data_IF_452591093467
#
_entry.id   IF_452591093467
#
_cell.length_a   1.000
_cell.length_b   1.000
_cell.length_c   1.000
_cell.angle_alpha   90.00
_cell.angle_beta   90.00
_cell.angle_gamma   90.00
#
_symmetry.space_group_name_H-M   'P 1'
#
loop_
_entity.id
_entity.type
_entity.pdbx_description
1 polymer ?
#
# COMPACT_ATOMS: atom_id res chain seq x y z
N UNK A 1 -6.60 54.60 52.04
CA UNK A 1 -6.33 53.19 51.03
C UNK A 1 -7.49 53.02 50.42
N UNK A 2 -8.44 53.95 49.12
CA UNK A 2 -7.97 52.73 48.08
C UNK A 2 -8.09 51.96 47.76
N UNK A 3 -9.65 51.34 47.27
CA UNK A 3 -9.99 51.19 45.72
C UNK A 3 -9.95 49.64 45.54
N UNK A 4 -10.73 48.95 44.71
CA UNK A 4 -12.00 49.55 43.98
C UNK A 4 -13.15 48.47 43.94
N UNK A 5 -14.49 49.22 43.85
CA UNK A 5 -15.40 48.60 43.29
C UNK A 5 -15.77 48.18 41.92
N UNK A 6 -16.61 47.17 41.33
CA UNK A 6 -17.22 46.50 40.28
C UNK A 6 -17.82 45.42 40.24
N UNK A 7 -19.03 44.95 40.35
CA UNK A 7 -20.26 45.27 39.03
C UNK A 7 -20.09 44.55 38.16
N UNK A 8 -21.56 43.78 38.31
CA UNK A 8 -21.80 42.24 37.16
C UNK A 8 -22.72 43.45 36.42
N UNK A 9 -22.77 43.21 35.52
CA UNK A 9 -23.61 43.94 34.15
C UNK A 9 -24.50 42.73 33.68
N UNK A 10 -25.64 42.32 34.14
CA UNK A 10 -26.98 41.56 33.92
C UNK A 10 -26.56 42.06 32.15
N UNK A 11 -26.58 41.06 30.81
CA UNK A 11 -27.44 41.56 29.86
C UNK A 11 -28.27 40.26 29.03
N UNK A 12 -29.32 40.96 28.65
CA UNK A 12 -30.81 40.61 28.20
C UNK A 12 -30.76 39.27 26.74
N UNK A 13 -31.42 38.38 27.38
CA UNK A 13 -31.99 37.43 25.99
C UNK A 13 -32.21 38.62 25.04
N UNK A 14 -31.86 38.56 23.69
CA UNK A 14 -32.17 39.10 22.55
C UNK A 14 -32.20 37.98 21.16
N UNK A 15 -33.50 37.57 21.11
CA UNK A 15 -33.58 36.40 20.37
C UNK A 15 -32.95 36.69 18.57
N UNK A 16 -32.38 36.34 18.05
CA UNK A 16 -32.02 36.36 16.52
C UNK A 16 -32.12 35.33 15.65
N UNK A 17 -32.83 35.68 14.78
CA UNK A 17 -33.09 34.04 14.17
C UNK A 17 -32.13 34.28 12.75
N UNK A 18 -31.01 33.30 13.03
CA UNK A 18 -30.15 32.97 11.98
C UNK A 18 -30.79 31.94 11.21
N UNK A 19 -30.55 32.30 9.51
CA UNK A 19 -31.02 31.21 8.26
C UNK A 19 -30.16 30.67 8.24
N UNK A 20 -30.09 29.13 7.67
CA UNK A 20 -29.10 28.61 6.36
C UNK A 20 -27.94 29.20 6.32
N UNK A 21 -26.77 28.36 6.55
CA UNK A 21 -25.88 27.89 5.38
C UNK A 21 -25.36 26.55 6.26
N UNK A 22 -25.60 25.55 5.40
CA UNK A 22 -24.76 24.13 5.98
C UNK A 22 -23.14 24.21 5.60
N UNK A 23 -22.46 24.78 5.95
CA UNK A 23 -20.89 24.14 5.50
C UNK A 23 -20.74 23.29 6.37
N UNK A 24 -20.48 21.75 5.90
CA UNK A 24 -20.41 21.06 6.76
C UNK A 24 -18.47 21.36 6.89
N UNK A 25 -18.20 21.72 7.86
CA UNK A 25 -16.39 21.54 8.38
C UNK A 25 -16.20 20.32 8.44
N UNK A 26 -15.12 20.48 7.01
CA UNK A 26 -14.50 19.22 7.02
C UNK A 26 -13.21 19.40 7.93
N UNK A 27 -13.73 18.38 8.96
CA UNK A 27 -13.37 18.32 10.33
C UNK A 27 -12.21 17.04 9.90
N UNK A 28 -10.69 17.98 10.47
CA UNK A 28 -9.51 16.78 10.43
C UNK A 28 -9.60 15.74 11.13
N UNK A 29 -10.48 14.72 10.70
CA UNK A 29 -10.48 13.51 11.31
C UNK A 29 -9.06 12.65 10.78
N UNK A 30 -8.24 12.48 12.10
CA UNK A 30 -6.54 11.64 11.66
C UNK A 30 -6.55 10.82 10.27
N UNK A 31 -6.06 11.10 9.26
CA UNK A 31 -6.18 10.67 7.92
C UNK A 31 -5.19 9.13 7.55
N UNK A 32 -5.62 8.75 8.77
CA UNK A 32 -5.07 7.27 9.15
C UNK A 32 -5.61 6.33 10.16
N UNK A 33 -6.73 6.48 10.82
CA UNK A 33 -7.35 6.42 12.08
C UNK A 33 -8.31 5.04 11.08
N UNK A 34 -8.93 5.23 10.25
CA UNK A 34 -9.80 4.89 9.27
C UNK A 34 -9.52 3.20 8.63
N UNK A 35 -8.55 3.91 8.23
CA UNK A 35 -7.54 3.29 7.12
C UNK A 35 -7.65 1.79 6.77
N UNK A 36 -8.24 0.72 7.66
CA UNK A 36 -8.12 -0.38 8.21
C UNK A 36 -9.40 -1.15 8.11
N UNK A 37 -10.92 -0.79 8.27
CA UNK A 37 -12.04 -0.65 8.12
C UNK A 37 -12.43 -1.39 6.85
N UNK A 38 -11.64 -1.97 6.17
CA UNK A 38 -11.86 -2.89 4.61
C UNK A 38 -12.25 -4.07 4.75
N UNK A 39 -13.59 -4.20 4.44
CA UNK A 39 -13.95 -5.74 3.43
C UNK A 39 -13.37 -6.21 2.53
N UNK A 40 -12.87 -7.34 2.14
CA UNK A 40 -12.78 -7.48 0.94
C UNK A 40 -13.88 -7.79 0.00
N UNK A 41 -13.81 -6.92 -0.84
CA UNK A 41 -14.80 -6.44 -1.80
C UNK A 41 -15.18 -7.75 -3.14
N UNK A 42 -15.88 -8.36 -3.45
CA UNK A 42 -16.13 -9.56 -4.11
C UNK A 42 -15.49 -9.12 -5.72
N UNK A 43 -14.21 -9.10 -6.18
CA UNK A 43 -13.89 -9.23 -7.35
C UNK A 43 -14.77 -10.17 -8.55
N UNK A 44 -16.23 -10.05 -8.69
CA UNK A 44 -16.85 -10.58 -9.74
C UNK A 44 -16.98 -9.45 -11.05
N UNK A 45 -16.03 -9.69 -11.95
CA UNK A 45 -16.20 -8.86 -13.34
C UNK A 45 -17.79 -9.19 -13.81
N UNK A 46 -18.09 -8.06 -14.58
CA UNK A 46 -19.64 -7.41 -14.45
C UNK A 46 -20.15 -8.01 -15.18
N UNK A 47 -21.44 -7.89 -14.77
CA UNK A 47 -22.65 -7.85 -15.84
C UNK A 47 -23.56 -6.50 -15.86
N UNK A 48 -23.64 -6.09 -16.81
CA UNK A 48 -24.40 -5.12 -17.03
C UNK A 48 -25.97 -5.55 -17.13
N UNK A 49 -27.12 -4.90 -16.23
CA UNK A 49 -28.39 -4.89 -16.12
C UNK A 49 -29.01 -4.11 -14.93
N UNK A 50 -30.03 -3.11 -15.47
CA UNK A 50 -30.66 -2.54 -16.82
C UNK A 50 -30.97 -1.02 -16.43
N UNK A 51 -31.74 -0.83 -17.43
CA UNK A 51 -31.73 0.84 -17.93
C UNK A 51 -33.54 0.92 -16.93
N UNK A 52 -33.46 2.28 -16.40
CA UNK A 52 -34.89 2.41 -15.82
C UNK A 52 -36.12 2.51 -17.39
N UNK A 53 -37.62 2.81 -16.76
CA UNK A 53 -38.61 2.44 -17.83
C UNK A 53 -38.59 3.73 -18.22
N UNK A 54 -39.26 3.95 -19.48
CA UNK A 54 -40.11 4.42 -20.14
C UNK A 54 -40.94 3.82 -21.10
N UNK A 55 -41.81 3.74 -21.01
CA UNK A 55 -42.92 3.35 -22.35
C UNK A 55 -43.41 4.71 -23.69
N UNK A 56 -43.14 3.71 -24.37
CA UNK A 56 -44.10 4.68 -25.27
C UNK A 56 -44.70 3.75 -26.58
N UNK A 57 -45.66 3.93 -26.73
CA UNK A 57 -46.54 2.79 -27.79
C UNK A 57 -45.51 2.20 -28.96
N UNK A 58 -46.50 0.94 -29.45
CA UNK A 58 -46.64 -0.02 -30.76
C UNK A 58 -46.79 1.11 -31.90
N UNK A 59 -45.80 0.62 -33.35
CA UNK A 59 -46.52 0.27 -34.09
C UNK A 59 -46.08 -0.36 -35.47
N UNK A 60 -46.92 -1.98 -36.11
CA UNK A 60 -46.47 -2.51 -36.47
C UNK A 60 -46.01 -2.78 -37.95
N UNK A 61 -45.52 -3.98 -38.46
CA UNK A 61 -45.27 -4.52 -39.50
C UNK A 61 -43.95 -4.37 -40.58
N UNK A 62 -43.48 -5.41 -40.94
CA UNK A 62 -43.11 -6.84 -40.32
C UNK A 62 -42.08 -7.21 -41.50
N UNK A 63 -41.87 -8.64 -40.97
CA UNK A 63 -40.70 -9.55 -41.26
C UNK A 63 -39.94 -9.66 -42.91
N UNK A 64 -39.03 -9.43 -43.08
CA UNK A 64 -38.11 -10.24 -44.51
C UNK A 64 -37.24 -11.21 -43.82
N UNK A 65 -36.97 -12.24 -44.81
CA UNK A 65 -36.16 -13.61 -44.50
C UNK A 65 -35.08 -13.77 -44.77
N UNK A 66 -33.65 -14.37 -44.39
CA UNK A 66 -33.63 -15.60 -43.96
C UNK A 66 -32.51 -15.93 -42.93
N UNK A 67 -31.52 -17.10 -42.24
CA UNK A 67 -31.77 -17.97 -42.94
C UNK A 67 -31.58 -19.37 -41.91
N UNK A 68 -30.44 -20.11 -41.73
CA UNK A 68 -30.93 -21.16 -40.36
C UNK A 68 -29.01 -21.49 -40.35
N UNK A 69 -29.27 -22.10 -38.73
CA UNK A 69 -27.65 -23.06 -38.78
C UNK A 69 -28.06 -23.87 -37.24
N UNK A 70 -28.25 -25.00 -36.97
CA UNK A 70 -29.11 -26.06 -36.39
C UNK A 70 -29.01 -25.86 -34.90
N UNK A 71 -29.83 -26.78 -34.28
CA UNK A 71 -29.77 -27.71 -32.50
C UNK A 71 -28.69 -28.47 -33.01
N UNK A 72 -27.61 -29.23 -32.03
CA UNK A 72 -27.24 -30.28 -31.57
C UNK A 72 -27.20 -30.22 -30.04
N UNK A 73 -28.22 -30.69 -29.29
CA UNK A 73 -27.64 -32.17 -28.95
C UNK A 73 -27.02 -31.80 -27.58
N UNK A 74 -27.17 -31.95 -26.61
CA UNK A 74 -26.79 -32.16 -25.22
C UNK A 74 -26.42 -33.45 -25.10
N UNK A 75 -24.66 -33.80 -24.93
CA UNK A 75 -23.92 -34.95 -24.48
C UNK A 75 -23.68 -34.77 -23.15
N UNK A 76 -23.23 -35.76 -22.48
CA UNK A 76 -23.18 -35.95 -21.06
C UNK A 76 -22.08 -36.98 -20.72
N UNK A 77 -20.88 -36.40 -20.04
CA UNK A 77 -19.78 -37.57 -19.98
C UNK A 77 -19.20 -37.27 -19.18
N UNK A 78 -19.31 -37.67 -18.12
CA UNK A 78 -19.08 -37.75 -16.30
C UNK A 78 -17.50 -37.79 -16.89
N UNK A 79 -16.77 -36.24 -16.12
CA UNK A 79 -15.44 -36.44 -15.98
C UNK A 79 -15.19 -36.51 -14.03
N UNK A 80 -14.64 -37.68 -13.63
CA UNK A 80 -14.35 -37.81 -12.34
C UNK A 80 -13.50 -36.78 -11.75
N UNK A 81 -13.64 -35.90 -11.09
CA UNK A 81 -12.62 -34.74 -10.56
C UNK A 81 -11.84 -35.34 -9.67
N UNK A 82 -10.56 -36.14 -10.15
CA UNK A 82 -9.55 -36.51 -8.94
C UNK A 82 -8.81 -35.02 -8.29
N UNK A 83 -8.57 -35.10 -7.29
CA UNK A 83 -8.34 -33.91 -6.66
C UNK A 83 -6.90 -34.53 -6.62
N UNK A 84 -5.78 -33.82 -7.79
CA UNK A 84 -4.19 -33.97 -7.89
C UNK A 84 -3.79 -32.35 -7.03
N UNK A 85 -2.92 -32.83 -6.25
CA UNK A 85 -2.23 -31.74 -5.85
C UNK A 85 -1.42 -30.51 -6.64
N UNK A 86 -1.43 -29.45 -6.44
CA UNK A 86 -1.11 -27.81 -7.01
C UNK A 86 0.61 -28.03 -6.46
N UNK A 87 1.23 -29.05 -6.42
CA UNK A 87 2.65 -29.02 -6.11
C UNK A 87 3.78 -28.76 -7.56
N UNK A 88 3.59 -28.25 -8.37
CA UNK A 88 4.48 -27.84 -9.36
C UNK A 88 4.29 -26.64 -9.60
N UNK A 89 5.75 -25.96 -9.98
CA UNK A 89 5.93 -24.52 -10.20
C UNK A 89 6.89 -25.34 -11.56
N UNK A 90 6.48 -24.38 -12.40
CA UNK A 90 7.22 -24.56 -13.80
C UNK A 90 8.81 -24.84 -13.66
N UNK A 91 9.16 -25.67 -13.87
CA UNK A 91 10.83 -25.69 -14.04
C UNK A 91 11.44 -24.92 -14.98
N UNK A 92 11.69 -23.88 -15.26
CA UNK A 92 12.34 -22.60 -16.17
C UNK A 92 13.88 -23.69 -15.85
N UNK A 93 14.27 -24.24 -16.83
CA UNK A 93 15.60 -24.86 -17.24
C UNK A 93 16.25 -23.86 -17.88
N UNK A 94 17.22 -23.45 -17.37
CA UNK A 94 18.24 -22.47 -18.09
C UNK A 94 18.14 -21.13 -17.93
N UNK A 95 18.82 -20.87 -16.71
CA UNK A 95 19.44 -19.46 -16.04
C UNK A 95 19.78 -19.52 -14.45
N UNK A 96 20.44 -20.43 -14.84
CA UNK A 96 21.54 -20.67 -13.69
C UNK A 96 23.12 -19.80 -13.66
N UNK A 97 22.77 -18.31 -14.05
CA UNK A 97 23.67 -17.21 -13.89
C UNK A 97 22.72 -16.12 -13.55
N UNK A 98 23.39 -15.27 -12.49
CA UNK A 98 24.51 -15.03 -12.07
C UNK A 98 24.43 -14.48 -10.36
N UNK A 99 25.56 -14.87 -9.46
CA UNK A 99 25.62 -14.32 -8.26
C UNK A 99 24.79 -14.90 -6.80
N UNK A 100 25.38 -16.42 -6.53
CA UNK A 100 25.08 -16.76 -5.12
C UNK A 100 25.66 -16.28 -4.16
N UNK A 101 24.96 -15.26 -3.69
CA UNK A 101 25.03 -14.92 -2.35
C UNK A 101 24.85 -15.41 -1.29
N UNK A 102 25.69 -15.54 -0.06
CA UNK A 102 25.29 -16.47 1.07
C UNK A 102 24.07 -15.84 1.85
N UNK A 103 23.84 -17.04 2.76
CA UNK A 103 22.49 -16.31 3.61
C UNK A 103 22.99 -15.00 4.46
N UNK A 104 24.03 -14.76 4.90
CA UNK A 104 24.52 -13.90 5.70
C UNK A 104 24.68 -12.82 4.86
N UNK A 105 25.22 -12.64 3.40
CA UNK A 105 24.88 -11.55 2.76
C UNK A 105 23.63 -10.70 2.70
N UNK A 106 22.25 -11.15 2.55
CA UNK A 106 21.51 -10.84 2.39
C UNK A 106 20.73 -10.30 4.29
N UNK A 107 21.37 -11.21 4.89
CA UNK A 107 20.93 -10.85 6.56
C UNK A 107 21.63 -9.61 6.97
N UNK A 108 22.53 -9.29 5.88
CA UNK A 108 23.28 -7.66 6.38
C UNK A 108 22.78 -6.50 5.41
N UNK A 109 22.53 -7.52 4.61
CA UNK A 109 21.29 -6.12 3.37
C UNK A 109 19.78 -5.51 4.08
N UNK A 110 19.28 -6.70 4.35
CA UNK A 110 18.37 -6.58 5.39
C UNK A 110 18.38 -5.52 6.09
N UNK A 111 19.78 -5.41 7.22
CA UNK A 111 19.62 -4.51 8.43
C UNK A 111 19.96 -3.13 7.52
N UNK A 112 21.27 -3.22 6.95
CA UNK A 112 21.55 -1.82 6.29
C UNK A 112 21.35 -1.00 5.65
N UNK A 113 19.53 -1.67 4.33
CA UNK A 113 18.36 -1.24 4.21
C UNK A 113 17.76 -0.85 5.34
N UNK A 114 17.37 -1.27 6.29
CA UNK A 114 16.40 -0.68 7.41
C UNK A 114 17.04 0.88 7.91
N UNK A 115 18.08 0.43 8.15
CA UNK A 115 19.38 1.62 8.53
C UNK A 115 19.38 2.83 7.95
N UNK A 116 19.68 2.77 6.53
CA UNK A 116 19.97 3.51 5.40
C UNK A 116 18.65 4.46 5.35
N UNK A 117 17.24 3.88 4.74
CA UNK A 117 16.12 4.30 5.61
C UNK A 117 15.82 4.62 6.57
N UNK A 118 16.15 4.28 7.74
CA UNK A 118 15.96 5.39 9.21
C UNK A 118 16.80 6.54 9.42
N UNK A 119 18.19 6.17 8.70
CA UNK A 119 18.96 7.74 8.27
C UNK A 119 17.84 8.94 6.97
N UNK A 120 17.73 8.41 6.49
CA UNK A 120 17.20 9.31 4.92
C UNK A 120 15.77 9.99 5.17
N UNK A 121 14.99 9.13 6.12
CA UNK A 121 13.62 9.85 7.33
C UNK A 121 13.96 10.48 8.59
N UNK A 122 14.81 10.33 9.42
CA UNK A 122 14.85 10.78 10.36
C UNK A 122 15.04 12.43 10.71
N UNK A 123 14.52 12.26 11.61
CA UNK A 123 13.61 14.08 12.32
C UNK A 123 15.26 14.42 12.09
N UNK A 124 16.31 14.69 11.85
CA UNK A 124 17.31 15.51 11.58
C UNK A 124 17.51 16.22 10.26
N UNK A 125 16.93 15.48 9.30
CA UNK A 125 17.00 15.75 7.97
C UNK A 125 15.27 16.58 7.74
N UNK A 126 15.33 18.10 7.21
CA UNK A 126 14.27 18.85 6.94
C UNK A 126 13.23 18.27 5.93
N UNK A 127 12.00 18.06 5.64
CA UNK A 127 11.48 17.38 4.98
C UNK A 127 11.69 17.47 3.67
N UNK A 128 12.21 18.71 3.08
CA UNK A 128 12.23 18.87 1.87
C UNK A 128 13.83 18.29 1.29
N UNK A 129 14.36 17.79 2.00
CA UNK A 129 15.89 17.11 1.88
C UNK A 129 15.64 15.86 1.51
N UNK A 130 14.86 15.34 2.15
CA UNK A 130 13.98 13.85 1.91
C UNK A 130 14.17 13.52 0.62
N UNK A 131 15.06 12.50 0.17
CA UNK A 131 14.26 11.55 -1.43
C UNK A 131 13.34 10.70 -1.01
N UNK A 132 12.15 10.86 -1.86
CA UNK A 132 11.21 9.86 -2.48
C UNK A 132 11.90 8.83 -2.26
N UNK A 133 12.94 8.74 -3.41
CA UNK A 133 13.21 7.50 -4.53
C UNK A 133 14.29 7.23 -3.35
N UNK A 134 15.36 7.78 -2.87
CA UNK A 134 15.76 6.44 -2.19
C UNK A 134 15.23 5.70 -0.98
N UNK A 135 14.06 6.63 -0.15
CA UNK A 135 13.64 5.60 0.54
C UNK A 135 12.99 4.80 0.14
N UNK A 136 12.31 4.78 -0.52
CA UNK A 136 11.14 3.67 -1.36
C UNK A 136 12.09 2.54 -2.28
N UNK A 137 13.54 2.71 -2.69
CA UNK A 137 14.52 2.23 -2.68
C UNK A 137 15.37 1.11 -1.82
N UNK A 138 15.64 2.09 -0.72
CA UNK A 138 16.12 1.30 0.33
C UNK A 138 14.70 0.22 1.30
N UNK A 139 13.41 0.66 0.96
CA UNK A 139 12.61 -0.28 1.27
C UNK A 139 12.70 -1.22 0.14
N UNK A 140 12.75 -1.11 -1.17
CA UNK A 140 12.55 -2.49 -1.87
C UNK A 140 14.00 -3.07 -1.71
N UNK A 141 14.91 -3.16 -1.68
CA UNK A 141 16.43 -3.80 -1.24
C UNK A 141 16.04 -4.22 0.18
N UNK A 142 15.42 -4.31 1.19
CA UNK A 142 15.03 -4.94 2.08
C UNK A 142 13.90 -5.91 1.89
N UNK A 143 12.94 -5.74 1.25
CA UNK A 143 11.83 -6.37 0.70
C UNK A 143 12.38 -7.65 -0.56
N UNK A 144 13.16 -7.26 -1.29
CA UNK A 144 14.43 -8.29 -2.12
C UNK A 144 15.05 -8.71 -1.47
N UNK A 145 16.01 -8.65 -0.29
CA UNK A 145 16.91 -9.08 0.11
C UNK A 145 15.56 -10.52 1.23
N UNK A 146 15.11 -9.80 1.75
CA UNK A 146 14.24 -11.02 2.31
C UNK A 146 13.91 -11.86 1.15
N UNK A 147 12.92 -11.92 0.00
CA UNK A 147 12.46 -12.49 -0.71
C UNK A 147 13.93 -13.34 -1.33
N UNK A 148 15.03 -12.85 -1.37
CA UNK A 148 15.96 -14.03 -2.00
C UNK A 148 16.68 -14.90 -0.49
N UNK A 149 16.96 -14.32 0.55
CA UNK A 149 17.06 -14.96 1.52
C UNK A 149 16.44 -16.37 1.41
N UNK A 150 15.03 -16.59 1.66
CA UNK A 150 13.79 -17.33 1.37
C UNK A 150 13.83 -18.28 0.62
N UNK A 151 14.25 -17.53 -0.78
CA UNK A 151 14.63 -18.44 -1.62
C UNK A 151 15.91 -19.09 -1.88
N UNK A 152 17.26 -19.09 -1.09
CA UNK A 152 18.06 -19.60 -0.66
C UNK A 152 18.10 -20.68 0.39
N UNK A 153 17.47 -20.18 1.22
CA UNK A 153 16.83 -21.31 2.65
C UNK A 153 15.78 -22.48 2.08
N UNK A 154 14.81 -22.41 0.97
CA UNK A 154 14.02 -22.91 0.63
C UNK A 154 14.88 -23.82 -0.41
N UNK A 155 15.97 -23.60 -1.09
CA UNK A 155 17.05 -24.09 -1.78
C UNK A 155 17.72 -25.13 -1.25
N UNK A 156 18.20 -24.60 -0.03
CA UNK A 156 18.95 -24.99 1.01
C UNK A 156 18.34 -26.30 1.71
N UNK A 157 17.24 -26.62 2.05
CA UNK A 157 16.45 -27.34 2.65
C UNK A 157 16.38 -28.72 1.47
N UNK A 158 15.75 -28.30 0.40
CA UNK A 158 15.50 -28.98 -1.03
C UNK A 158 17.28 -30.20 -0.99
N UNK A 159 17.92 -29.82 -0.59
CA UNK A 159 19.54 -30.16 -0.80
C UNK A 159 19.87 -30.80 0.28
N UNK A 160 19.56 -30.28 1.50
CA UNK A 160 19.57 -31.38 3.02
C UNK A 160 18.62 -32.35 3.15
N UNK A 161 17.86 -32.26 2.36
CA UNK A 161 16.35 -33.37 2.42
C UNK A 161 17.83 -34.54 1.10
N UNK A 162 18.38 -33.59 0.10
CA UNK A 162 19.18 -35.16 -0.71
C UNK A 162 20.86 -34.88 -0.46
N UNK A 163 20.66 -35.47 1.00
CA UNK A 163 22.43 -35.95 0.95
C UNK A 163 23.44 -35.40 0.12
N UNK A 164 24.10 -34.37 1.21
CA UNK A 164 25.39 -33.88 0.57
C UNK A 164 25.24 -33.06 -0.34
N UNK A 165 25.62 -31.66 -0.02
CA UNK A 165 26.53 -30.67 -1.20
C UNK A 165 26.89 -29.84 -0.12
N UNK A 166 27.88 -29.29 0.62
CA UNK A 166 28.56 -27.95 0.62
C UNK A 166 28.69 -26.94 0.13
N UNK A 167 27.97 -25.90 -0.21
CA UNK A 167 27.81 -24.59 -0.60
C UNK A 167 28.66 -23.74 0.33
N UNK A 168 30.14 -23.42 -0.48
CA UNK A 168 30.66 -22.32 0.58
C UNK A 168 30.14 -21.30 -0.15
N UNK A 169 29.96 -20.50 1.34
CA UNK A 169 29.61 -18.65 1.40
C UNK A 169 31.08 -18.39 1.06
N UNK A 170 30.97 -17.37 0.15
CA UNK A 170 31.55 -16.40 0.44
C UNK A 170 31.68 -15.43 0.98
N UNK A 171 32.53 -14.60 2.00
CA UNK A 171 32.65 -12.99 2.34
C UNK A 171 32.37 -12.39 1.13
N UNK A 172 31.59 -11.80 0.89
CA UNK A 172 31.64 -9.78 0.40
C UNK A 172 31.83 -8.60 1.52
N UNK A 173 33.30 -7.92 0.84
CA UNK A 173 33.27 -6.58 1.80
C UNK A 173 33.01 -5.80 1.13
N UNK A 174 31.69 -5.29 1.07
CA UNK A 174 31.77 -4.05 0.27
C UNK A 174 30.21 -3.24 0.76
N UNK A 175 29.35 -2.23 0.27
CA UNK A 175 28.47 -2.14 0.73
C UNK A 175 27.07 -2.76 -0.16
N UNK A 176 26.72 -3.61 1.01
CA UNK A 176 25.87 -4.80 0.61
C UNK A 176 24.30 -3.86 0.11
N UNK A 177 23.97 -3.00 0.70
CA UNK A 177 22.61 -2.66 0.00
C UNK A 177 23.01 -1.85 -1.39
N UNK A 178 24.16 -1.47 -1.54
CA UNK A 178 24.01 -0.88 -3.21
C UNK A 178 24.41 -2.32 -4.57
N UNK A 179 24.71 -3.45 -3.77
CA UNK A 179 25.17 -4.61 -4.41
C UNK A 179 23.61 -5.44 -4.88
N UNK A 180 22.81 -5.21 -4.31
CA UNK A 180 21.64 -6.40 -4.18
C UNK A 180 20.84 -5.59 -5.74
N UNK A 181 20.78 -6.43 -6.76
CA UNK A 181 20.38 -5.99 -8.12
C UNK A 181 18.41 -5.37 -7.81
N UNK A 182 17.86 -4.58 -7.80
CA UNK A 182 16.30 -4.42 -8.03
C UNK A 182 15.94 -4.51 -9.30
N UNK A 183 15.83 -5.44 -9.90
CA UNK A 183 15.13 -5.88 -11.13
C UNK A 183 16.44 -5.67 -12.26
N UNK A 184 17.41 -6.20 -11.65
CA UNK A 184 18.63 -6.57 -12.48
C UNK A 184 19.44 -5.04 -12.80
N UNK A 185 19.15 -4.07 -11.94
CA UNK A 185 20.39 -2.75 -11.54
C UNK A 185 20.17 -2.30 -10.39
N UNK A 186 21.33 -2.08 -10.17
CA UNK A 186 21.75 -1.42 -8.83
C UNK A 186 20.26 0.01 -8.56
N UNK A 187 20.67 0.60 -7.31
CA UNK A 187 20.21 1.78 -6.46
C UNK A 187 20.46 2.93 -7.44
N UNK A 188 21.68 3.15 -7.64
CA UNK A 188 21.97 4.53 -8.65
C UNK A 188 21.97 4.63 -10.05
N UNK A 189 21.79 3.01 -10.25
CA UNK A 189 21.03 3.07 -11.94
C UNK A 189 19.77 3.57 -11.91
N UNK A 190 18.60 3.10 -11.00
CA UNK A 190 17.87 3.45 -10.53
C UNK A 190 17.60 5.47 -10.74
N UNK A 191 18.07 6.03 -10.21
CA UNK A 191 18.50 7.16 -9.37
C UNK A 191 18.96 8.09 -10.34
N UNK A 192 19.79 7.73 -11.44
CA UNK A 192 20.34 8.09 -12.87
C UNK A 192 19.39 7.40 -13.79
N UNK A 193 18.05 6.98 -13.64
CA UNK A 193 17.11 6.58 -14.47
C UNK A 193 16.13 8.06 -14.36
N UNK A 194 15.95 8.07 -13.39
CA UNK A 194 14.65 9.48 -13.21
C UNK A 194 15.82 10.70 -13.61
N UNK A 195 17.06 10.76 -13.48
CA UNK A 195 17.60 11.65 -14.12
C UNK A 195 17.95 11.71 -15.90
N UNK A 196 17.45 10.38 -15.94
CA UNK A 196 17.12 10.38 -17.66
C UNK A 196 16.08 10.65 -18.25
N UNK A 197 15.23 10.11 -17.19
CA UNK A 197 13.64 10.81 -17.57
C UNK A 197 13.59 12.20 -17.59
N UNK A 198 13.87 12.86 -16.68
CA UNK A 198 13.69 14.40 -16.62
C UNK A 198 14.97 14.90 -17.97
N UNK A 199 16.16 14.36 -18.35
CA UNK A 199 16.35 15.01 -19.39
C UNK A 199 15.83 14.83 -20.75
N UNK A 200 15.24 13.60 -21.18
CA UNK A 200 14.11 13.87 -21.95
C UNK A 200 12.87 14.40 -21.58
N UNK A 201 12.74 15.08 -20.95
CA UNK A 201 11.59 16.10 -20.84
C UNK A 201 12.66 17.81 -20.79
N UNK A 202 13.79 17.28 -20.54
CA UNK A 202 14.58 19.09 -21.34
C UNK A 202 14.37 18.85 -22.71
N UNK A 203 14.69 17.76 -23.54
CA UNK A 203 14.98 17.48 -24.69
C UNK A 203 13.46 17.68 -25.39
N UNK A 204 12.37 17.38 -24.91
CA UNK A 204 11.07 17.35 -25.56
C UNK A 204 10.60 19.28 -25.28
N UNK A 205 11.07 19.25 -24.52
CA UNK A 205 10.76 21.53 -24.11
C UNK A 205 12.03 22.29 -25.47
N UNK A 206 13.34 22.22 -25.51
CA UNK A 206 14.22 22.13 -26.27
C UNK A 206 13.53 22.33 -28.09
N UNK A 207 13.22 20.95 -27.81
CA UNK A 207 12.06 20.78 -29.49
C UNK A 207 11.46 21.70 -30.38
N UNK A 208 10.61 22.33 -28.80
CA UNK A 208 9.40 23.28 -28.79
C UNK A 208 9.82 24.37 -29.19
N UNK A 209 10.94 24.78 -29.04
CA UNK A 209 11.10 26.14 -28.64
C UNK A 209 10.58 27.08 -27.95
N UNK A 210 10.25 26.63 -27.31
CA UNK A 210 8.97 27.40 -26.12
C UNK A 210 9.73 27.78 -24.42
N UNK A 211 9.13 28.93 -24.23
CA UNK A 211 10.00 29.04 -22.85
C UNK A 211 9.12 28.30 -21.67
N UNK A 212 9.77 28.73 -20.50
CA UNK A 212 9.80 28.21 -19.03
C UNK A 212 8.60 27.85 -18.11
N UNK A 213 7.34 27.98 -19.15
CA UNK A 213 5.69 28.01 -18.26
C UNK A 213 5.40 26.49 -17.52
N UNK A 214 4.88 26.28 -16.72
CA UNK A 214 4.14 25.64 -16.21
C UNK A 214 3.55 24.82 -16.60
N UNK A 215 2.72 24.97 -17.65
CA UNK A 215 1.91 24.32 -18.70
C UNK A 215 2.77 23.22 -19.97
N UNK A 216 3.60 24.26 -19.94
CA UNK A 216 4.56 23.54 -21.28
C UNK A 216 5.11 22.23 -20.70
N UNK A 217 5.88 22.86 -19.05
CA UNK A 217 6.83 21.94 -18.46
C UNK A 217 5.72 20.70 -18.10
N UNK A 218 4.68 21.01 -17.44
CA UNK A 218 3.95 19.41 -17.18
C UNK A 218 3.16 19.36 -18.36
N UNK A 219 2.99 19.08 -19.54
CA UNK A 219 2.52 18.86 -21.29
C UNK A 219 3.69 17.99 -21.31
N UNK A 220 5.21 18.81 -21.23
CA UNK A 220 6.36 17.70 -22.13
C UNK A 220 6.35 16.72 -20.61
N UNK A 221 6.48 16.50 -19.66
CA UNK A 221 6.35 15.91 -18.62
C UNK A 221 5.31 14.33 -19.04
N UNK A 222 3.98 14.65 -18.90
CA UNK A 222 2.98 13.89 -19.25
C UNK A 222 3.09 13.05 -20.71
N UNK A 223 4.13 14.03 -21.76
CA UNK A 223 4.08 13.27 -23.03
C UNK A 223 5.38 11.93 -22.84
N UNK A 224 6.38 12.47 -22.19
CA UNK A 224 7.37 11.98 -21.90
C UNK A 224 7.15 10.74 -20.65
N UNK A 225 6.15 10.95 -19.60
CA UNK A 225 6.00 9.67 -18.99
C UNK A 225 4.75 8.98 -19.77
N UNK A 226 3.62 9.30 -20.42
CA UNK A 226 2.72 8.25 -20.41
C UNK A 226 2.40 8.21 -21.97
N UNK A 227 3.36 8.99 -22.54
CA UNK A 227 3.53 8.75 -24.17
C UNK A 227 4.69 7.85 -24.94
N UNK A 228 5.41 8.68 -24.63
CA UNK A 228 6.94 8.15 -24.77
C UNK A 228 7.39 6.89 -23.79
N UNK A 229 7.33 7.09 -22.50
CA UNK A 229 8.07 5.85 -21.99
C UNK A 229 6.64 5.14 -21.34
N UNK A 230 5.30 5.01 -21.83
CA UNK A 230 4.29 4.39 -22.02
C UNK A 230 3.56 4.08 -20.25
N UNK A 231 4.03 5.12 -19.37
CA UNK A 231 3.62 4.63 -18.19
C UNK A 231 1.97 4.13 -17.97
N UNK A 232 1.56 3.57 -17.41
CA UNK A 232 0.39 3.47 -16.96
C UNK A 232 -0.29 2.79 -15.50
N UNK A 233 -1.34 3.24 -15.05
CA UNK A 233 -1.80 3.45 -13.86
C UNK A 233 -2.68 2.00 -13.92
N UNK A 234 -2.21 0.99 -13.18
CA UNK A 234 -3.14 -0.30 -13.03
C UNK A 234 -4.01 -0.23 -11.39
N UNK A 235 -5.20 -0.58 -11.35
CA UNK A 235 -5.85 -0.78 -9.98
C UNK A 235 -5.09 -1.79 -9.06
N UNK A 236 -4.68 -1.84 -7.76
CA UNK A 236 -4.11 -2.18 -6.64
C UNK A 236 -4.89 -3.58 -6.77
N UNK A 237 -4.70 -4.30 -7.36
CA UNK A 237 -5.04 -5.87 -7.51
C UNK A 237 -3.99 -6.55 -8.29
N UNK A 238 -3.13 -7.56 -7.49
CA UNK A 238 -2.57 -8.77 -7.78
C UNK A 238 -1.11 -9.08 -7.75
N UNK A 239 -0.20 -7.77 -8.47
CA UNK A 239 1.07 -8.13 -8.36
C UNK A 239 1.87 -7.29 -7.96
N UNK A 240 2.81 -7.16 -6.64
CA UNK A 240 3.89 -6.06 -5.84
C UNK A 240 4.59 -5.84 -7.10
N UNK A 241 5.05 -5.93 -8.15
CA UNK A 241 6.03 -5.28 -9.33
C UNK A 241 5.64 -3.76 -9.16
N UNK A 242 4.48 -4.06 -9.29
CA UNK A 242 3.54 -2.55 -9.45
C UNK A 242 3.43 -1.26 -8.33
N UNK A 243 3.74 -2.10 -7.43
CA UNK A 243 4.19 -1.02 -6.03
C UNK A 243 5.17 -1.01 -5.72
N UNK A 244 6.48 -1.05 -6.00
CA UNK A 244 7.66 -0.90 -5.85
C UNK A 244 8.41 0.03 -6.89
N UNK A 245 9.16 1.28 -6.32
CA UNK A 245 9.48 2.28 -7.42
C UNK A 245 10.32 1.67 -8.77
N UNK A 246 11.35 0.94 -8.26
CA UNK A 246 12.51 0.10 -9.70
C UNK A 246 11.62 -0.95 -10.32
N UNK A 247 9.94 -1.56 -9.61
CA UNK A 247 9.52 -1.97 -10.39
C UNK A 247 8.88 -1.60 -11.66
N UNK A 248 8.12 -0.35 -11.34
CA UNK A 248 6.90 0.41 -11.93
C UNK A 248 8.10 1.21 -12.99
N UNK A 249 9.49 1.60 -12.73
CA UNK A 249 10.25 1.81 -13.48
C UNK A 249 10.57 0.91 -14.72
N UNK A 250 10.92 -0.13 -14.53
CA UNK A 250 11.29 -1.00 -15.20
C UNK A 250 9.97 -1.91 -16.21
N UNK A 251 9.17 -1.33 -15.46
CA UNK A 251 7.80 -2.32 -16.45
C UNK A 251 6.86 -1.50 -17.14
N UNK A 252 6.86 -0.20 -16.77
CA UNK A 252 5.93 1.03 -17.36
C UNK A 252 4.54 0.81 -16.46
N UNK A 253 4.39 -0.05 -15.68
CA UNK A 253 3.03 -0.29 -14.96
C UNK A 253 3.29 -0.22 -12.92
N UNK A 254 2.31 0.70 -12.87
CA UNK A 254 2.41 1.46 -11.24
C UNK A 254 0.90 1.42 -10.86
N UNK A 255 0.97 1.25 -9.79
CA UNK A 255 -0.23 1.97 -8.61
C UNK A 255 -0.20 3.78 -8.80
N UNK A 256 -1.09 3.87 -8.47
CA UNK A 256 -1.15 5.88 -8.51
C UNK A 256 -0.35 6.68 -7.99
N UNK A 257 -0.12 5.98 -6.37
CA UNK A 257 1.01 6.43 -5.74
C UNK A 257 2.02 6.79 -6.14
N UNK A 258 2.64 5.75 -6.89
CA UNK A 258 3.97 5.45 -7.38
C UNK A 258 4.21 6.19 -8.47
N UNK A 259 3.13 6.54 -9.37
CA UNK A 259 3.33 6.78 -11.10
C UNK A 259 3.71 8.52 -10.36
N UNK A 260 2.28 8.89 -9.16
CA UNK A 260 2.42 10.66 -8.74
C UNK A 260 4.00 10.52 -7.97
N UNK A 261 4.60 9.85 -7.53
CA UNK A 261 6.05 9.69 -6.53
C UNK A 261 7.24 10.27 -8.17
N UNK A 262 6.97 9.29 -9.00
CA UNK A 262 7.44 9.20 -10.59
C UNK A 262 7.51 10.43 -10.58
N UNK A 263 6.02 11.20 -11.00
CA UNK A 263 5.76 12.29 -11.52
C UNK A 263 6.27 13.72 -10.55
N UNK A 264 6.59 13.88 -9.11
CA UNK A 264 7.21 14.33 -8.19
C UNK A 264 8.44 14.36 -8.26
N UNK A 265 9.02 13.77 -8.30
CA UNK A 265 10.24 13.46 -8.58
C UNK A 265 10.99 13.76 -9.86
N UNK A 266 10.39 13.54 -10.92
CA UNK A 266 11.13 14.03 -12.16
C UNK A 266 11.19 15.88 -12.35
N UNK A 267 9.54 16.45 -11.73
CA UNK A 267 9.24 17.89 -11.72
C UNK A 267 10.50 18.53 -10.71
N UNK A 268 10.86 17.71 -9.92
CA UNK A 268 11.68 17.92 -8.64
C UNK A 268 12.90 18.56 -9.11
N UNK A 269 13.85 17.51 -10.41
CA UNK A 269 14.62 17.81 -11.25
C UNK A 269 14.81 19.02 -12.08
N UNK A 270 13.74 19.03 -12.59
CA UNK A 270 13.38 20.28 -13.54
C UNK A 270 13.16 21.39 -12.95
N UNK A 271 13.29 21.63 -11.54
CA UNK A 271 13.10 22.76 -10.59
C UNK A 271 11.69 23.38 -9.95
N UNK A 272 10.90 22.54 -10.60
CA UNK A 272 9.69 22.20 -10.10
C UNK A 272 8.67 21.46 -8.88
N UNK A 273 8.34 22.21 -7.70
CA UNK A 273 7.87 22.17 -6.61
C UNK A 273 6.44 21.49 -6.87
N UNK A 274 6.24 19.96 -6.79
CA UNK A 274 5.08 19.07 -6.78
C UNK A 274 4.44 18.95 -5.17
N UNK A 275 2.84 19.62 -5.36
CA UNK A 275 2.00 19.52 -4.22
C UNK A 275 1.74 18.20 -4.57
N UNK A 276 0.78 17.84 -3.28
CA UNK A 276 0.35 16.53 -3.02
C UNK A 276 -1.31 16.17 -1.93
N UNK A 277 -1.92 15.77 -1.75
CA UNK A 277 -2.91 15.27 -1.15
C UNK A 277 -3.10 14.04 -0.85
N UNK A 278 -4.40 13.50 -0.41
CA UNK A 278 -4.48 12.08 0.03
C UNK A 278 -5.93 12.61 -0.05
N UNK A 279 -7.10 12.03 -0.85
CA UNK A 279 -8.09 12.58 -1.52
C UNK A 279 -9.31 11.40 -1.30
N UNK A 280 -10.11 10.80 -0.38
CA UNK A 280 -10.31 9.32 -0.40
C UNK A 280 -9.36 8.09 -0.33
N UNK A 281 -9.70 7.75 -0.90
CA UNK A 281 -8.67 6.89 -1.54
C UNK A 281 -7.23 6.51 -2.79
N UNK A 282 -7.63 8.13 -3.64
CA UNK A 282 -6.37 8.81 -4.39
C UNK A 282 -5.46 9.63 -3.43
N UNK A 283 -4.24 9.36 -4.30
CA UNK A 283 -3.63 10.32 -3.93
C UNK A 283 -3.05 11.45 -4.61
N UNK A 284 -3.46 12.54 -5.14
CA UNK A 284 -3.49 13.72 -6.43
C UNK A 284 -2.33 14.76 -5.38
N UNK A 285 -2.19 14.97 -6.58
CA UNK A 285 -0.28 15.57 -6.71
C UNK A 285 -0.93 17.36 -8.27
N UNK A 286 -0.42 18.43 -7.59
CA UNK A 286 -0.37 19.46 -8.36
C UNK A 286 0.72 20.35 -8.55
N UNK A 287 1.02 21.48 -9.44
CA UNK A 287 2.33 22.10 -9.07
C UNK A 287 2.43 23.08 -8.17
N UNK A 288 2.99 23.60 -7.52
CA UNK A 288 3.01 24.75 -6.52
C UNK A 288 2.58 25.60 -7.29
N UNK A 289 1.74 26.73 -7.04
CA UNK A 289 1.39 27.66 -7.85
C UNK A 289 1.10 28.97 -6.86
N UNK A 290 0.88 30.43 -6.73
CA UNK A 290 -0.07 30.87 -6.56
C UNK A 290 -1.14 31.42 -7.06
N UNK A 291 -1.62 31.35 -8.55
CA UNK A 291 -2.99 30.93 -8.69
C UNK A 291 -3.55 29.30 -9.14
N UNK A 292 -3.96 28.82 -8.25
CA UNK A 292 -4.47 27.45 -8.64
C UNK A 292 -5.94 27.42 -9.14
N UNK A 293 -6.61 28.56 -9.99
CA UNK A 293 -7.51 28.61 -10.58
C UNK A 293 -7.05 28.12 -12.30
N UNK A 294 -5.66 28.35 -12.44
CA UNK A 294 -5.00 28.25 -13.81
C UNK A 294 -5.28 26.68 -13.85
N UNK A 295 -5.10 25.89 -12.53
CA UNK A 295 -4.95 24.65 -12.70
C UNK A 295 -6.21 24.08 -13.18
N UNK A 296 -7.47 24.41 -13.26
CA UNK A 296 -8.74 24.06 -13.61
C UNK A 296 -9.36 24.97 -14.95
N UNK A 297 -8.44 25.63 -15.18
CA UNK A 297 -8.81 25.87 -17.00
C UNK A 297 -8.24 25.13 -17.93
N UNK A 298 -9.53 24.89 -18.91
CA UNK A 298 -9.45 23.93 -19.84
C UNK A 298 -8.57 24.46 -20.91
N UNK A 299 -7.52 24.24 -21.72
CA UNK A 299 -6.56 24.52 -22.22
C UNK A 299 -6.87 23.34 -23.25
N UNK A 300 -7.13 21.77 -23.58
CA UNK A 300 -7.49 21.43 -24.11
C UNK A 300 -8.63 19.94 -24.23
N UNK A 301 -9.86 20.44 -23.95
CA UNK A 301 -10.87 19.91 -23.23
C UNK A 301 -10.40 19.11 -21.87
N UNK A 302 -9.43 18.84 -21.40
CA UNK A 302 -9.12 18.94 -20.16
C UNK A 302 -8.71 19.95 -19.10
N UNK A 303 -8.80 19.87 -17.88
CA UNK A 303 -7.84 20.46 -17.25
C UNK A 303 -6.62 20.22 -16.70
N UNK A 304 -5.36 21.06 -16.43
CA UNK A 304 -4.10 20.42 -16.30
C UNK A 304 -3.99 19.63 -15.01
N UNK A 305 -4.91 20.12 -13.74
CA UNK A 305 -5.27 19.26 -12.59
C UNK A 305 -5.77 17.71 -12.92
N UNK A 306 -6.96 17.90 -14.34
CA UNK A 306 -7.26 16.47 -14.86
C UNK A 306 -5.98 15.70 -15.58
N UNK A 307 -4.96 16.23 -16.43
CA UNK A 307 -4.50 15.77 -17.30
C UNK A 307 -3.31 15.20 -16.20
N UNK A 308 -2.45 15.82 -14.93
CA UNK A 308 -2.17 15.07 -14.20
C UNK A 308 -2.24 13.71 -13.04
N UNK A 309 -3.46 13.90 -12.63
CA UNK A 309 -3.87 12.96 -11.81
C UNK A 309 -4.58 12.04 -12.71
N UNK A 310 -5.25 12.41 -13.95
CA UNK A 310 -5.81 11.12 -14.49
C UNK A 310 -7.44 11.10 -14.35
N UNK A 311 -7.79 10.04 -14.91
CA UNK A 311 -9.91 9.57 -14.71
C UNK A 311 -10.16 10.04 -13.56
N UNK A 312 -9.22 9.89 -12.47
CA UNK A 312 -9.87 9.68 -10.91
C UNK A 312 -10.39 11.03 -10.84
N UNK A 313 -10.11 12.34 -11.62
CA UNK A 313 -10.89 13.83 -11.44
C UNK A 313 -11.86 13.65 -12.28
N UNK A 314 -12.30 13.01 -13.37
CA UNK A 314 -13.10 12.80 -14.22
C UNK A 314 -14.21 11.84 -14.12
N UNK A 315 -13.70 10.86 -12.82
CA UNK A 315 -15.03 9.73 -12.48
C UNK A 315 -15.94 10.57 -11.45
N UNK A 316 -17.32 10.87 -11.41
CA UNK A 316 -18.17 11.31 -10.40
C UNK A 316 -18.43 10.68 -9.56
N UNK A 317 -17.60 9.51 -9.53
CA UNK A 317 -17.70 8.54 -8.18
C UNK A 317 -16.47 8.30 -7.06
N UNK A 318 -15.63 9.22 -7.54
CA UNK A 318 -14.26 9.50 -6.75
C UNK A 318 -14.51 10.85 -5.93
N UNK A 319 -14.25 11.19 -5.22
CA UNK A 319 -14.23 12.45 -4.20
C UNK A 319 -13.06 13.76 -4.72
N UNK A 320 -12.42 13.24 -5.71
CA UNK A 320 -11.21 14.13 -6.47
C UNK A 320 -12.40 15.07 -8.04
N UNK A 321 -13.48 14.41 -8.13
CA UNK A 321 -14.38 15.07 -9.11
C UNK A 321 -14.78 16.35 -8.07
N UNK A 322 -15.24 16.36 -7.19
CA UNK A 322 -15.98 17.84 -6.64
C UNK A 322 -14.73 19.00 -6.21
N UNK A 323 -13.30 18.52 -6.74
CA UNK A 323 -12.07 19.47 -6.34
C UNK A 323 -12.40 20.59 -7.25
N UNK A 324 -11.97 21.70 -6.60
CA UNK A 324 -12.08 23.28 -7.69
C UNK A 324 -10.97 24.08 -6.47
N UNK A 325 -10.29 25.01 -6.98
CA UNK A 325 -9.81 25.86 -6.83
C UNK A 325 -9.35 26.23 -5.49
N UNK A 326 -10.95 26.22 -4.72
CA UNK A 326 -11.09 26.86 -3.67
C UNK A 326 -10.63 25.86 -2.37
N UNK A 327 -11.59 24.58 -3.08
CA UNK A 327 -11.05 23.35 -2.14
C UNK A 327 -9.65 23.04 -2.04
N UNK A 328 -8.40 22.74 -2.95
CA UNK A 328 -7.36 22.83 -3.06
C UNK A 328 -6.60 23.59 -2.15
N UNK A 329 -7.16 25.21 -1.80
CA UNK A 329 -6.53 25.65 -0.74
C UNK A 329 -6.87 25.36 0.74
N UNK A 330 -8.16 24.22 0.86
CA UNK A 330 -7.82 24.06 2.19
C UNK A 330 -7.95 22.68 2.48
N UNK A 331 -7.26 21.92 1.11
CA UNK A 331 -6.51 20.06 1.16
C UNK A 331 -5.26 20.61 2.61
N UNK A 332 -4.95 19.89 3.52
CA UNK A 332 -4.34 19.52 3.71
C UNK A 332 -2.98 18.69 3.09
N UNK A 333 -1.83 19.81 2.40
CA UNK A 333 -0.41 19.03 1.85
C UNK A 333 0.40 18.49 2.81
N UNK A 334 0.58 17.01 2.11
CA UNK A 334 1.10 16.38 2.75
C UNK A 334 2.60 16.13 2.27
N UNK A 335 3.25 16.05 3.78
CA UNK A 335 4.97 15.98 3.63
C UNK A 335 5.62 15.02 2.85
N UNK A 336 6.57 15.29 2.97
CA UNK A 336 7.49 13.65 1.69
C UNK A 336 7.46 12.65 2.66
N UNK A 337 7.61 12.64 4.24
CA UNK A 337 7.63 11.57 5.13
C UNK A 337 6.09 10.99 5.16
N UNK A 338 4.74 11.86 5.15
CA UNK A 338 3.66 11.57 4.66
C UNK A 338 3.38 10.86 3.20
N UNK A 339 3.96 11.25 2.43
CA UNK A 339 3.89 10.64 0.69
C UNK A 339 4.63 9.25 0.74
N UNK A 340 5.63 9.28 2.28
CA UNK A 340 6.72 7.52 1.98
C UNK A 340 5.45 6.62 3.03
N UNK A 341 4.56 7.56 3.83
CA UNK A 341 3.69 6.86 5.03
C UNK A 341 2.81 6.35 3.51
N UNK A 342 1.94 7.13 2.78
CA UNK A 342 0.92 6.48 2.08
C UNK A 342 1.27 5.33 0.99
N UNK A 343 2.90 5.57 0.51
CA UNK A 343 3.24 4.25 -0.47
C UNK A 343 3.40 2.88 0.84
N UNK A 344 4.04 3.03 2.24
CA UNK A 344 4.18 1.79 2.82
C UNK A 344 2.52 1.54 3.16
N UNK A 345 1.53 2.41 3.80
CA UNK A 345 0.27 2.20 4.17
C UNK A 345 -0.23 1.25 2.56
N UNK A 346 -0.08 1.71 1.65
CA UNK A 346 -0.51 0.74 0.15
C UNK A 346 0.22 -0.41 0.03
N UNK A 347 1.43 -0.22 0.59
CA UNK A 347 2.23 -2.11 0.61
C UNK A 347 1.67 -2.78 1.67
N UNK A 348 1.19 -2.48 2.79
CA UNK A 348 1.11 -2.94 3.86
C UNK A 348 -1.06 -3.72 3.33
N UNK A 349 -1.53 -2.81 2.60
CA UNK A 349 -2.66 -3.12 1.89
C UNK A 349 -2.81 -4.06 1.17
N UNK A 350 -1.69 -4.42 0.48
CA UNK A 350 -1.68 -5.03 -1.15
C UNK A 350 -1.28 -6.61 -0.13
N UNK A 351 0.06 -6.59 0.48
CA UNK A 351 0.51 -8.21 1.09
C UNK A 351 -0.39 -8.78 2.25
N UNK A 352 -1.33 -7.79 2.99
CA UNK A 352 -2.48 -8.22 3.88
C UNK A 352 -3.30 -9.12 2.45
N UNK A 353 -3.89 -7.64 1.44
CA UNK A 353 -4.93 -9.03 0.55
C UNK A 353 -3.93 -10.86 0.77
N UNK A 354 -2.46 -10.32 -0.41
CA UNK A 354 -2.01 -11.44 -0.62
C UNK A 354 -2.18 -12.70 0.77
N UNK A 355 -1.71 -12.13 1.43
CA UNK A 355 -1.25 -13.32 2.86
C UNK A 355 -2.91 -13.70 3.08
N UNK A 356 -3.80 -12.96 2.72
CA UNK A 356 -5.55 -13.33 3.13
C UNK A 356 -6.22 -13.66 2.07
N UNK A 357 -5.58 -14.33 0.82
CA UNK A 357 -6.10 -14.92 -0.56
C UNK A 357 -7.29 -16.13 -0.28
N UNK A 358 -6.37 -17.12 0.79
CA UNK A 358 -7.44 -18.18 1.08
C UNK A 358 -8.35 -18.29 1.93
N UNK A 359 -8.86 -17.03 3.02
CA UNK A 359 -9.57 -16.49 3.66
C UNK A 359 -10.16 -15.43 3.94
N UNK A 360 -11.25 -15.87 2.65
CA UNK A 360 -12.20 -14.59 2.16
C UNK A 360 -12.90 -13.89 3.52
N UNK A 361 -12.86 -12.50 3.41
CA UNK A 361 -13.69 -11.82 4.29
C UNK A 361 -13.03 -11.43 5.86
N UNK A 362 -11.85 -12.40 5.74
CA UNK A 362 -11.27 -12.12 6.95
C UNK A 362 -10.55 -10.75 7.28
N UNK A 363 -10.96 -10.21 8.16
CA UNK A 363 -10.35 -8.84 8.62
C UNK A 363 -9.12 -8.32 9.71
N UNK A 364 -8.47 -7.50 9.02
CA UNK A 364 -7.13 -7.46 10.37
C UNK A 364 -7.82 -7.90 11.86
N UNK A 365 -8.86 -6.43 12.46
CA UNK A 365 -9.61 -6.67 13.32
C UNK A 365 -10.61 -7.45 13.48
N UNK A 366 -10.66 -8.86 12.62
CA UNK A 366 -11.34 -9.91 12.96
C UNK A 366 -11.72 -10.47 14.49
N UNK A 367 -10.25 -10.63 14.57
CA UNK A 367 -9.56 -11.42 15.62
C UNK A 367 -10.23 -10.85 17.36
N UNK A 368 -10.63 -9.32 17.60
CA UNK A 368 -10.96 -8.36 18.82
C UNK A 368 -12.23 -9.21 18.35
N UNK A 369 -13.02 -9.04 17.35
CA UNK A 369 -14.28 -9.38 17.54
C UNK A 369 -14.72 -10.85 18.22
N UNK A 370 -13.53 -11.83 18.39
CA UNK A 370 -13.93 -13.20 18.90
C UNK A 370 -13.92 -13.05 20.48
N UNK A 371 -13.87 -11.83 21.15
CA UNK A 371 -13.67 -11.49 22.88
C UNK A 371 -14.97 -11.25 23.43
N UNK A 372 -15.79 -10.62 23.13
CA UNK A 372 -17.15 -10.20 23.20
C UNK A 372 -18.40 -10.84 22.93
N UNK A 373 -18.06 -12.16 22.17
CA UNK A 373 -19.19 -12.80 22.18
C UNK A 373 -18.83 -14.65 22.91
N UNK A 374 -19.77 -14.12 24.10
CA UNK A 374 -18.28 -15.10 25.26
C UNK A 374 -19.26 -16.65 24.88
N UNK A 375 -20.75 -16.50 24.90
CA UNK A 375 -21.69 -17.28 24.73
C UNK A 375 -21.22 -18.47 23.41
N UNK A 376 -20.51 -18.37 22.08
CA UNK A 376 -20.11 -18.80 21.05
C UNK A 376 -18.81 -19.91 21.47
N UNK A 377 -19.40 -20.79 22.27
CA UNK A 377 -18.18 -22.35 21.94
C UNK A 377 -17.54 -22.01 21.40
N UNK A 378 -16.18 -22.20 21.56
CA UNK A 378 -15.27 -22.53 20.15
C UNK A 378 -15.60 -23.90 19.58
N UNK A 379 -16.32 -23.49 18.18
CA UNK A 379 -16.27 -24.72 17.66
C UNK A 379 -14.65 -24.52 17.02
N UNK A 380 -14.06 -25.43 17.16
CA UNK A 380 -12.39 -25.82 17.18
C UNK A 380 -12.13 -25.23 15.79
N UNK A 381 -11.17 -24.19 16.38
CA UNK A 381 -10.79 -23.76 15.06
C UNK A 381 -9.76 -24.68 14.56
N UNK A 382 -9.95 -25.79 13.61
CA UNK A 382 -9.88 -27.05 13.50
C UNK A 382 -8.21 -26.78 13.51
N UNK A 383 -7.66 -28.37 13.83
CA UNK A 383 -5.99 -28.79 14.18
C UNK A 383 -5.49 -29.05 12.84
N UNK A 384 -5.87 -28.27 11.58
CA UNK A 384 -5.99 -27.83 10.97
C UNK A 384 -4.45 -27.40 10.67
N UNK A 385 -3.04 -28.11 10.32
CA UNK A 385 -1.80 -27.76 10.52
C UNK A 385 -1.30 -26.21 8.91
N UNK A 386 -2.46 -26.03 8.33
CA UNK A 386 -2.62 -25.07 7.65
C UNK A 386 -2.72 -23.38 8.03
N UNK A 387 -1.58 -22.68 7.56
CA UNK A 387 -1.75 -21.51 8.05
C UNK A 387 -2.84 -20.33 7.64
N UNK A 388 -3.59 -20.02 8.13
CA UNK A 388 -4.67 -18.75 7.99
C UNK A 388 -4.52 -17.84 7.21
N UNK A 389 -2.95 -17.39 7.19
CA UNK A 389 -2.41 -16.42 6.32
C UNK A 389 -1.04 -16.83 5.35
N UNK A 390 -0.88 -16.26 4.25
CA UNK A 390 0.61 -16.89 4.16
C UNK A 390 1.57 -16.31 4.77
N UNK A 391 2.51 -17.15 5.33
CA UNK A 391 3.69 -16.61 5.99
C UNK A 391 4.88 -15.68 5.36
N UNK A 392 5.07 -15.91 4.05
CA UNK A 392 5.64 -14.88 3.48
C UNK A 392 5.10 -13.62 3.18
N UNK A 393 3.74 -13.80 2.29
CA UNK A 393 3.25 -12.26 2.29
C UNK A 393 2.71 -11.37 3.86
N UNK A 394 2.83 -12.56 5.14
CA UNK A 394 2.34 -11.81 5.90
C UNK A 394 3.42 -11.28 6.89
N UNK A 395 4.65 -11.49 6.23
CA UNK A 395 6.02 -11.29 6.81
C UNK A 395 6.11 -9.49 6.25
N UNK A 396 6.06 -9.94 4.72
CA UNK A 396 6.28 -8.23 4.17
C UNK A 396 5.12 -7.29 4.24
N UNK A 397 4.10 -7.35 4.93
CA UNK A 397 3.23 -6.50 5.39
C UNK A 397 3.96 -5.85 6.49
N UNK A 398 4.31 -6.85 7.67
CA UNK A 398 4.74 -6.79 8.92
C UNK A 398 6.12 -5.80 8.85
N UNK A 399 6.71 -6.31 7.90
CA UNK A 399 8.11 -5.51 7.67
C UNK A 399 7.57 -3.59 7.35
N UNK A 400 6.18 -3.94 6.15
CA UNK A 400 6.24 -2.76 5.78
C UNK A 400 5.41 -1.60 7.19
N UNK A 401 5.07 -2.11 8.00
CA UNK A 401 4.54 -1.94 9.04
C UNK A 401 5.00 -1.06 10.21
N UNK A 402 6.19 -2.25 10.12
CA UNK A 402 7.58 -1.65 10.90
C UNK A 402 8.00 -0.07 10.47
N UNK A 403 7.88 0.21 9.12
CA UNK A 403 8.69 1.29 8.98
C UNK A 403 7.90 1.77 9.13
N UNK A 404 6.03 1.85 8.76
CA UNK A 404 5.55 3.51 8.78
C UNK A 404 5.37 3.13 10.44
N UNK A 405 5.78 2.65 11.80
CA UNK A 405 5.42 2.86 12.38
C UNK A 405 6.98 3.85 13.00
N UNK A 406 8.41 3.54 12.32
CA UNK A 406 9.54 4.52 12.41
C UNK A 406 9.27 5.92 11.83
N UNK A 407 8.22 6.06 10.92
CA UNK A 407 7.69 7.57 10.85
C UNK A 407 6.51 8.08 11.59
N UNK A 408 5.58 7.50 12.19
CA UNK A 408 4.42 7.24 12.74
C UNK A 408 4.37 7.09 14.50
N UNK A 409 5.27 6.87 15.46
CA UNK A 409 5.20 6.54 16.16
C UNK A 409 4.49 6.25 17.45
N UNK A 410 3.63 7.32 17.57
CA UNK A 410 2.34 7.69 18.11
C UNK A 410 1.32 7.61 17.50
N UNK A 411 0.75 7.25 16.59
CA UNK A 411 0.18 6.43 15.64
C UNK A 411 -0.65 5.39 16.45
N UNK A 412 -1.31 5.30 17.46
CA UNK A 412 -1.59 4.22 17.92
C UNK A 412 -2.79 3.25 17.28
N UNK A 413 -3.28 3.30 16.07
CA UNK A 413 -4.81 2.41 15.15
C UNK A 413 -3.32 1.58 14.19
N UNK A 414 -2.05 2.45 14.01
CA UNK A 414 -1.15 1.78 13.35
C UNK A 414 -0.61 0.74 13.98
N UNK A 415 -0.01 1.09 15.28
CA UNK A 415 0.73 0.05 16.45
C UNK A 415 -0.09 -0.80 16.84
N UNK A 416 -1.74 -0.93 16.64
CA UNK A 416 -2.71 -1.88 17.30
C UNK A 416 -2.80 -2.64 15.67
N UNK A 417 -2.66 -1.87 14.65
CA UNK A 417 -2.86 -3.23 13.11
C UNK A 417 -1.60 -3.85 13.03
N UNK A 418 -0.31 -3.33 13.40
CA UNK A 418 0.85 -4.19 13.10
C UNK A 418 1.20 -5.21 14.39
N UNK A 419 0.70 -4.76 15.96
CA UNK A 419 0.36 -5.63 17.26
C UNK A 419 -0.68 -7.17 16.17
N UNK A 420 -1.40 -6.69 15.67
CA UNK A 420 -2.16 -7.60 14.95
C UNK A 420 -1.79 -8.79 14.07
N UNK A 421 -1.18 -8.19 13.05
CA UNK A 421 -0.47 -8.57 12.22
C UNK A 421 1.07 -9.88 13.34
N UNK A 422 1.44 -9.12 13.98
CA UNK A 422 2.14 -9.97 15.01
C UNK A 422 1.83 -10.96 15.60
N UNK A 423 0.52 -11.21 15.80
CA UNK A 423 -0.68 -12.43 16.65
C UNK A 423 -0.81 -13.06 15.32
N UNK A 424 -1.50 -12.38 14.56
CA UNK A 424 -1.64 -13.89 13.33
C UNK A 424 -0.13 -14.42 12.83
N UNK A 425 0.77 -13.91 12.94
CA UNK A 425 1.87 -14.20 12.66
C UNK A 425 2.71 -15.19 13.95
N UNK A 426 2.24 -15.26 14.88
CA UNK A 426 2.19 -16.00 16.37
C UNK A 426 3.22 -15.80 16.72
N UNK A 427 3.73 -14.54 16.52
CA UNK A 427 4.79 -13.84 17.08
C UNK A 427 3.90 -12.92 18.71
N UNK A 428 3.85 -13.48 19.50
CA UNK A 428 3.03 -13.35 21.05
C UNK A 428 3.23 -12.29 21.72
N UNK A 429 4.56 -13.15 22.10
CA UNK A 429 5.60 -11.92 22.69
C UNK A 429 5.77 -10.40 22.12
N UNK A 430 5.67 -10.28 21.04
CA UNK A 430 6.11 -9.01 20.45
C UNK A 430 4.36 -8.64 20.63
N UNK A 431 3.82 -9.30 20.20
CA UNK A 431 2.20 -8.92 19.40
C UNK A 431 1.51 -8.30 21.07
N UNK A 432 1.91 -8.93 22.38
CA UNK A 432 1.39 -8.66 23.49
C UNK A 432 2.10 -7.24 23.81
N UNK A 433 3.63 -6.71 23.76
CA UNK A 433 4.12 -5.51 23.23
C UNK A 433 3.66 -4.67 22.93
N UNK A 434 3.37 -4.72 21.65
CA UNK A 434 2.86 -3.41 20.88
C UNK A 434 1.74 -3.39 21.29
N UNK A 435 0.52 -4.27 21.69
CA UNK A 435 -0.49 -3.91 21.99
C UNK A 435 -0.61 -3.47 23.34
N UNK A 436 0.00 -3.63 24.39
CA UNK A 436 0.25 -3.42 25.29
C UNK A 436 0.62 -1.31 25.50
N UNK A 437 1.53 -1.29 24.15
CA UNK A 437 1.77 0.40 24.28
C UNK A 437 1.05 0.78 23.40
N UNK A 438 0.23 0.04 22.42
CA UNK A 438 -0.79 0.83 22.14
C UNK A 438 -1.85 1.05 22.88
N UNK A 439 -2.36 0.78 24.03
CA UNK A 439 -3.59 0.93 24.90
C UNK A 439 -2.69 2.12 25.65
N UNK A 440 -1.72 2.28 25.49
CA UNK A 440 -1.19 3.46 26.43
C UNK A 440 -1.21 4.99 25.80
N UNK A 441 -1.42 4.91 24.41
CA UNK A 441 -2.07 5.84 23.73
C UNK A 441 -3.26 5.96 23.05
N UNK A 442 -4.15 4.71 22.92
CA UNK A 442 -5.44 5.05 22.40
C UNK A 442 -6.40 5.13 23.11
N UNK A 443 -7.46 5.64 23.07
CA UNK A 443 -8.78 6.30 23.73
C UNK A 443 -9.43 5.25 24.39
N UNK A 444 -9.57 5.53 25.39
CA UNK A 444 -10.42 4.86 26.54
C UNK A 444 -11.39 3.54 25.31
N UNK A 445 -11.97 4.13 24.95
CA UNK A 445 -13.43 2.92 24.07
C UNK A 445 -12.25 1.88 23.29
N UNK A 446 -11.12 2.24 22.99
CA UNK A 446 -10.32 1.43 22.10
C UNK A 446 -9.29 0.41 23.28
N UNK A 447 -8.58 1.35 24.26
CA UNK A 447 -7.92 0.33 25.14
C UNK A 447 -8.74 -0.62 25.92
N UNK A 448 -10.13 0.00 26.00
CA UNK A 448 -10.85 -1.39 26.67
C UNK A 448 -11.64 -2.34 26.03
N UNK A 449 -11.12 -2.21 24.04
CA UNK A 449 -11.47 -3.26 23.50
C UNK A 449 -10.43 -4.37 23.23
N UNK A 450 -8.74 -3.70 23.39
CA UNK A 450 -7.92 -4.27 23.18
C UNK A 450 -7.46 -5.07 24.83
N UNK A 451 -7.92 -4.60 26.03
CA UNK A 451 -7.46 -5.31 27.01
C UNK A 451 -7.94 -6.88 27.41
N UNK A 452 -9.29 -7.12 27.25
CA UNK A 452 -9.11 -8.46 27.01
C UNK A 452 -8.48 -9.32 25.72
N UNK A 453 -7.78 -8.80 25.07
CA UNK A 453 -7.54 -9.26 24.10
C UNK A 453 -5.84 -9.60 24.22
N UNK A 454 -5.45 -8.80 25.18
CA UNK A 454 -4.20 -8.89 25.01
C UNK A 454 -4.07 -10.00 26.65
N UNK A 455 -5.02 -10.00 27.33
CA UNK A 455 -4.93 -11.07 28.32
C UNK A 455 -4.91 -12.32 27.57
N UNK A 456 -5.55 -12.23 26.86
CA UNK A 456 -5.79 -13.63 26.03
C UNK A 456 -4.78 -13.89 25.09
N UNK A 457 -3.88 -12.88 25.18
CA UNK A 457 -2.43 -13.06 24.35
C UNK A 457 -1.47 -14.05 25.12
N UNK A 458 -1.76 -13.13 26.48
CA UNK A 458 -0.45 -13.27 27.65
C UNK A 458 -0.54 -14.91 28.05
N UNK A 459 -2.14 -15.38 28.11
CA UNK A 459 -2.15 -17.05 27.84
C UNK A 459 -2.18 -17.42 27.10
N UNK A 460 -1.93 -17.48 25.77
CA UNK A 460 -1.62 -18.38 24.25
C UNK A 460 0.11 -17.91 24.45
N UNK A 461 0.58 -17.12 24.75
CA UNK A 461 2.45 -16.92 25.35
C UNK A 461 2.69 -18.20 26.17
N UNK A 462 1.87 -18.52 27.38
CA UNK A 462 2.13 -19.17 28.56
C UNK A 462 1.99 -20.78 27.63
N UNK A 463 0.60 -20.78 26.99
CA UNK A 463 0.99 -22.15 26.51
C UNK A 463 1.82 -22.93 26.03
N UNK A 464 2.32 -21.42 24.80
CA UNK A 464 3.15 -21.86 23.57
C UNK A 464 4.12 -22.38 24.16
N UNK A 465 5.28 -21.89 25.26
CA UNK A 465 6.07 -21.88 26.10
C UNK A 465 5.97 -23.03 26.89
N UNK A 466 5.02 -23.69 27.28
CA UNK A 466 4.72 -25.20 28.33
C UNK A 466 4.77 -25.73 27.19
N UNK A 467 4.43 -25.65 25.96
CA UNK A 467 4.35 -26.96 24.51
C UNK A 467 5.71 -27.06 24.18
N UNK A 468 6.81 -26.48 24.11
CA UNK A 468 8.10 -26.26 24.04
C UNK A 468 8.75 -26.85 24.96
N UNK A 469 8.45 -26.54 26.24
CA UNK A 469 9.31 -27.36 27.40
C UNK A 469 8.74 -28.92 27.31
N UNK A 470 7.57 -29.19 26.78
CA UNK A 470 7.24 -30.55 27.20
C UNK A 470 8.06 -31.32 25.97
N UNK A 471 8.61 -30.64 24.84
CA UNK A 471 9.32 -31.45 24.07
C UNK A 471 10.63 -31.48 24.04
N UNK A 472 10.82 -30.84 25.11
CA UNK A 472 12.52 -30.47 25.51
C UNK A 472 12.77 -31.69 25.92
N UNK A 473 11.57 -32.30 27.10
CA UNK A 473 12.13 -33.70 28.55
C UNK A 473 11.75 -34.80 27.51
N UNK A 474 11.82 -35.21 26.22
CA UNK A 474 11.62 -36.22 25.72
C UNK A 474 13.09 -37.29 25.09
N UNK A 475 14.07 -36.09 25.11
CA UNK A 475 14.96 -36.34 24.80
C UNK A 475 16.11 -36.70 25.61
N UNK A 476 15.79 -37.57 26.68
CA UNK A 476 16.93 -38.13 27.86
C UNK A 476 16.49 -38.88 28.70
N UNK A 477 15.84 -40.68 27.78
CA UNK A 477 15.86 -41.79 28.81
C UNK A 477 16.93 -42.40 27.58
N UNK A 478 17.77 -42.90 28.02
CA UNK A 478 18.36 -43.91 28.23
C UNK A 478 18.83 -44.60 29.20
#
# INVERSE_FOLDING_TARGET
MMVMSASLPSFTAAAAAATSSSMAAISSRNCFSDFWNFRCSDDKAGHVSNVNGMEISFLKSPMVAATRHPRNRRVSTNYSTSIAAASASPLFSGQVTRDSFGPNFYKDVLKTAREKFTEEISFQSKDKDISLAKALLYVAAEDEAFMAFNRVMDARSVLDERKDVPIEANDHQGDSVELIPLAGKSMTEWLNELDAIAREVEAELVSRDIGCHLVEVIEAVNIVLFESRCFKRVSIAVEPKWSYLHGVLSSGYGSAILLSIIYIEVCRRLGLTMLGSRVGEDFLIWPQTENPEELFKVTSGHSLFAVVNGRCVEDPRSMASDLNSNSLRSLDVVTNRDVIGIALANLIRLHWKRASRSSHGLMLTSALRLVHDADKKFEKIDGSNHPLLRPQDLRMAIMASERLLILQPHNWSLRRDHGLMLYYNRQYGEAVQELSICMAFAPEEEAALLEPFVEKLHLMRLESSWKSLGHAGQLTAL
#
